data_IF_314690163226
#
_entry.id   IF_314690163226
#
_cell.length_a   1.000
_cell.length_b   1.000
_cell.length_c   1.000
_cell.angle_alpha   90.00
_cell.angle_beta   90.00
_cell.angle_gamma   90.00
#
_symmetry.space_group_name_H-M   'P 1'
#
loop_
_entity.id
_entity.type
_entity.pdbx_description
1 polymer ?
#
# COMPACT_ATOMS: atom_id res chain seq x y z
N UNK A 1 15.63 6.40 1.02
CA UNK A 1 15.20 7.87 1.20
C UNK A 1 14.38 8.43 0.07
N UNK A 2 13.31 8.66 0.43
CA UNK A 2 12.19 8.91 -1.10
C UNK A 2 12.54 10.23 -1.44
N UNK A 3 12.42 9.88 -3.04
CA UNK A 3 13.28 10.99 -3.93
C UNK A 3 14.68 10.65 -4.62
N UNK A 4 15.39 9.73 -3.35
CA UNK A 4 16.90 9.26 -3.73
C UNK A 4 16.93 8.48 -4.33
N UNK A 5 16.10 7.24 -3.58
CA UNK A 5 16.10 5.80 -4.20
C UNK A 5 14.55 6.10 -4.65
N UNK A 6 14.42 4.71 -6.63
CA UNK A 6 13.25 4.60 -6.71
C UNK A 6 12.54 3.70 -5.70
N UNK A 7 10.79 4.75 -5.63
CA UNK A 7 9.95 3.87 -4.68
C UNK A 7 9.68 2.47 -4.84
N UNK A 8 9.99 1.76 -5.79
CA UNK A 8 10.62 0.56 -5.78
C UNK A 8 11.36 -0.32 -4.64
N UNK A 9 12.15 0.83 -4.34
CA UNK A 9 13.38 0.28 -3.50
C UNK A 9 12.88 -0.11 -2.03
N UNK A 10 11.61 0.03 -1.81
CA UNK A 10 10.53 0.12 -0.66
C UNK A 10 9.87 -2.22 -0.87
N UNK A 11 9.33 -2.14 -1.99
CA UNK A 11 8.95 -3.39 -2.21
C UNK A 11 10.40 -4.46 -1.86
N UNK A 12 11.08 -3.74 -2.80
CA UNK A 12 13.05 -4.61 -2.91
C UNK A 12 12.86 -4.95 -0.89
N UNK A 13 13.19 -3.83 -0.44
CA UNK A 13 13.76 -4.27 1.22
C UNK A 13 12.35 -4.88 1.99
N UNK A 14 11.32 -4.58 1.31
CA UNK A 14 10.50 -5.81 2.31
C UNK A 14 9.95 -7.10 1.85
N UNK A 15 10.85 -7.52 0.27
CA UNK A 15 11.12 -8.58 -0.30
C UNK A 15 12.34 -9.54 0.58
N UNK A 16 13.73 -8.49 0.64
CA UNK A 16 14.63 -8.96 1.06
C UNK A 16 14.35 -9.57 2.80
N UNK A 17 13.51 -7.92 3.44
CA UNK A 17 13.20 -8.70 5.01
C UNK A 17 12.07 -9.20 4.77
N UNK A 18 11.39 -10.10 4.56
CA UNK A 18 10.91 -11.12 4.82
C UNK A 18 11.61 -12.52 4.29
N UNK A 19 12.37 -12.43 3.37
CA UNK A 19 13.31 -13.63 2.85
C UNK A 19 14.10 -13.92 4.53
N UNK A 20 14.57 -12.84 4.73
CA UNK A 20 15.42 -12.80 6.02
C UNK A 20 15.27 -13.56 7.56
N UNK A 21 14.04 -12.61 7.76
CA UNK A 21 13.14 -12.62 8.74
C UNK A 21 12.70 -14.30 9.15
N UNK A 22 12.11 -14.55 7.88
CA UNK A 22 10.97 -15.81 8.37
C UNK A 22 11.85 -17.31 9.27
N UNK A 23 10.65 -17.39 10.08
CA UNK A 23 8.85 -17.14 9.71
C UNK A 23 8.22 -16.02 10.49
N UNK A 24 9.07 -15.04 11.19
CA UNK A 24 8.48 -13.70 11.53
C UNK A 24 8.11 -12.83 10.36
N UNK A 25 6.83 -12.25 10.82
CA UNK A 25 6.47 -11.10 10.35
C UNK A 25 7.27 -9.88 10.12
N UNK A 26 7.30 -9.19 8.73
CA UNK A 26 7.71 -8.19 8.37
C UNK A 26 7.10 -6.86 9.02
N UNK A 27 7.28 -5.54 9.39
CA UNK A 27 6.53 -4.39 9.27
C UNK A 27 8.07 -3.40 8.79
N UNK A 28 7.19 -2.79 8.10
CA UNK A 28 8.03 -1.68 7.09
C UNK A 28 7.66 -0.43 7.91
N UNK A 29 8.71 -0.32 7.49
CA UNK A 29 8.90 1.63 8.38
C UNK A 29 8.80 2.12 7.27
N UNK A 30 7.71 3.25 6.93
CA UNK A 30 7.95 3.55 5.47
C UNK A 30 8.26 5.32 5.72
N UNK A 31 9.21 6.15 5.04
CA UNK A 31 9.59 7.21 5.61
C UNK A 31 8.67 8.59 5.88
N UNK A 32 8.19 8.93 7.20
CA UNK A 32 6.76 9.64 7.26
C UNK A 32 7.86 11.17 7.79
N UNK A 33 9.27 11.61 7.31
CA UNK A 33 10.07 12.91 8.16
C UNK A 33 10.60 13.40 6.70
N UNK A 34 11.23 14.73 7.30
CA UNK A 34 11.87 15.42 6.16
C UNK A 34 13.74 15.65 7.00
N UNK A 35 14.45 16.09 6.38
CA UNK A 35 15.90 16.53 7.01
C UNK A 35 15.58 18.18 7.10
N UNK A 36 15.63 18.64 8.66
CA UNK A 36 14.88 20.07 9.26
C UNK A 36 16.21 20.44 9.39
N UNK A 37 17.83 20.27 9.75
CA UNK A 37 18.82 20.82 9.72
C UNK A 37 20.21 20.04 9.05
N UNK A 38 20.57 20.86 7.84
CA UNK A 38 21.77 20.36 7.66
C UNK A 38 23.30 20.66 8.40
N UNK A 39 23.52 19.64 8.30
CA UNK A 39 25.00 19.86 8.67
C UNK A 39 25.84 20.98 8.89
N UNK A 40 26.60 21.54 10.08
CA UNK A 40 27.54 23.15 9.51
C UNK A 40 27.98 23.32 8.80
N UNK A 41 28.30 21.93 7.99
CA UNK A 41 29.21 22.02 6.70
C UNK A 41 29.12 20.63 6.07
N UNK A 42 27.32 20.38 5.71
CA UNK A 42 27.23 18.87 5.16
C UNK A 42 25.49 19.79 4.31
N UNK A 43 25.33 18.91 2.90
CA UNK A 43 24.07 19.12 2.14
C UNK A 43 23.93 17.77 1.98
N UNK A 44 22.48 17.52 2.47
CA UNK A 44 21.41 16.05 2.11
C UNK A 44 20.86 16.48 1.13
N UNK A 45 20.36 15.06 0.25
CA UNK A 45 19.88 15.57 -0.88
C UNK A 45 18.28 15.06 -0.59
N UNK A 46 17.73 14.93 0.80
CA UNK A 46 16.38 14.94 0.89
C UNK A 46 15.89 15.99 1.99
N UNK A 47 14.89 16.82 1.67
CA UNK A 47 14.53 18.32 1.93
C UNK A 47 13.10 18.06 2.56
N UNK A 48 12.06 17.58 1.85
CA UNK A 48 10.78 17.57 1.80
C UNK A 48 10.12 16.39 2.71
N UNK A 49 8.98 16.36 3.10
CA UNK A 49 8.31 15.61 3.66
C UNK A 49 7.81 14.93 2.52
N UNK A 50 7.41 13.11 2.64
CA UNK A 50 6.65 12.55 1.37
C UNK A 50 5.17 13.66 0.89
N UNK A 51 4.74 13.43 -0.29
CA UNK A 51 3.66 13.68 -0.93
C UNK A 51 2.30 12.44 -0.19
N UNK A 52 0.85 12.91 0.32
CA UNK A 52 0.09 12.07 0.91
C UNK A 52 0.14 10.52 -0.13
N UNK A 53 -0.11 11.04 -1.67
CA UNK A 53 -0.29 9.84 -2.52
C UNK A 53 0.83 8.71 -2.65
N UNK A 54 2.36 9.51 -2.13
CA UNK A 54 3.69 8.77 -2.55
C UNK A 54 4.19 8.11 -0.67
N UNK A 55 3.23 8.71 0.17
CA UNK A 55 2.97 8.02 1.47
C UNK A 55 2.18 6.79 1.18
N UNK A 56 1.06 7.08 0.79
CA UNK A 56 0.12 5.81 0.15
C UNK A 56 0.73 4.62 -0.88
N UNK A 57 1.44 5.25 -1.79
CA UNK A 57 2.55 4.25 -2.62
C UNK A 57 3.68 3.78 -1.90
N UNK A 58 4.40 4.15 -0.94
CA UNK A 58 5.27 2.81 -0.06
C UNK A 58 4.29 2.19 0.33
N UNK A 59 3.43 2.46 1.25
CA UNK A 59 2.77 1.80 2.50
C UNK A 59 2.20 0.56 1.60
N UNK A 60 1.53 0.56 0.12
CA UNK A 60 1.10 -0.07 -0.45
C UNK A 60 1.59 -0.93 -1.43
N UNK A 61 3.27 -0.75 -1.25
CA UNK A 61 4.39 -1.45 -1.96
C UNK A 61 4.73 -2.32 -0.63
N UNK A 62 4.85 -1.88 0.18
CA UNK A 62 4.85 -2.78 1.50
C UNK A 62 4.23 -3.74 1.28
N UNK A 63 3.13 -3.37 1.57
CA UNK A 63 1.18 -4.53 1.90
C UNK A 63 1.13 -5.68 1.15
N UNK A 64 1.60 -4.90 -0.65
CA UNK A 64 1.21 -5.80 -1.33
C UNK A 64 2.92 -6.91 -1.71
N UNK A 65 3.90 -6.68 -1.36
CA UNK A 65 4.78 -7.88 -1.27
C UNK A 65 4.82 -8.54 0.14
N UNK A 66 3.67 -8.18 1.09
CA UNK A 66 3.53 -9.17 2.23
C UNK A 66 4.08 -8.49 3.58
N UNK A 67 4.33 -7.19 3.60
CA UNK A 67 4.54 -6.80 5.02
C UNK A 67 2.79 -6.69 5.79
N UNK A 68 3.52 -6.87 7.22
CA UNK A 68 2.61 -7.41 8.21
C UNK A 68 2.21 -5.94 8.76
N UNK A 69 2.61 -4.90 9.10
CA UNK A 69 2.54 -3.89 10.09
C UNK A 69 3.09 -2.85 9.27
N UNK A 70 2.70 -1.20 9.93
CA UNK A 70 3.45 -0.09 9.11
C UNK A 70 3.34 0.61 10.31
N UNK A 71 5.12 0.92 10.83
CA UNK A 71 4.96 2.26 11.58
C UNK A 71 5.69 3.26 11.21
N UNK A 72 5.65 4.24 11.43
CA UNK A 72 5.59 5.84 11.12
C UNK A 72 6.72 5.96 11.99
N UNK A 73 8.37 6.50 11.66
CA UNK A 73 9.55 6.72 11.48
C UNK A 73 9.22 8.15 11.58
N UNK A 74 9.38 9.31 11.74
CA UNK A 74 9.19 9.76 13.30
C UNK A 74 8.24 10.21 13.57
N UNK A 75 7.72 10.17 14.85
CA UNK A 75 6.45 11.45 15.79
C UNK A 75 7.09 12.51 16.04
N UNK A 76 7.99 12.55 16.69
CA UNK A 76 8.60 13.46 17.45
C UNK A 76 9.92 13.90 16.25
N UNK A 77 10.17 15.23 16.86
CA UNK A 77 11.08 15.81 15.79
C UNK A 77 12.78 16.61 16.92
N UNK A 78 13.19 17.16 15.81
CA UNK A 78 14.73 18.10 15.87
C UNK A 78 13.97 19.08 16.52
N UNK A 79 12.55 20.06 16.87
CA UNK A 79 12.59 20.66 17.76
C UNK A 79 12.41 20.25 19.14
N UNK A 80 12.40 19.15 19.85
CA UNK A 80 12.67 18.28 20.79
C UNK A 80 13.72 18.08 21.00
N UNK A 81 14.73 17.45 20.11
CA UNK A 81 15.94 17.33 20.28
C UNK A 81 16.96 18.06 19.78
N UNK A 82 17.40 19.20 20.28
CA UNK A 82 18.54 19.61 18.72
C UNK A 82 19.88 19.24 18.66
N UNK A 83 20.40 17.52 18.97
CA UNK A 83 20.91 16.77 18.05
C UNK A 83 20.39 16.25 16.95
N UNK A 84 19.10 15.70 17.28
CA UNK A 84 17.81 14.78 16.12
C UNK A 84 18.36 15.49 14.76
N UNK A 85 18.84 14.69 13.45
CA UNK A 85 18.76 15.87 12.47
C UNK A 85 17.17 15.51 11.73
N UNK A 86 16.11 15.07 12.02
CA UNK A 86 15.08 14.76 11.25
C UNK A 86 13.57 15.46 11.76
N UNK A 87 13.05 16.25 10.94
CA UNK A 87 11.86 16.56 11.12
C UNK A 87 10.38 16.21 11.04
N UNK A 88 10.12 15.09 12.60
CA UNK A 88 8.79 14.40 12.56
C UNK A 88 7.45 14.86 12.06
N UNK A 89 6.66 13.78 12.40
CA UNK A 89 5.07 14.20 12.26
C UNK A 89 4.12 15.58 13.49
N UNK A 90 5.15 16.01 13.92
CA UNK A 90 4.42 16.80 15.04
C UNK A 90 4.74 17.74 14.53
N UNK A 91 6.03 18.39 13.36
CA UNK A 91 6.13 19.70 12.88
C UNK A 91 4.98 20.41 12.45
N UNK A 92 5.11 21.21 12.19
CA UNK A 92 3.82 22.82 11.90
C UNK A 92 3.95 22.90 10.31
N UNK A 93 5.00 21.98 9.83
CA UNK A 93 5.60 22.58 8.21
C UNK A 93 4.73 22.30 7.58
N UNK A 94 4.20 22.52 6.70
CA UNK A 94 2.46 22.49 5.43
C UNK A 94 2.93 21.19 5.08
N UNK A 95 3.73 20.67 4.57
CA UNK A 95 4.01 19.09 4.01
C UNK A 95 3.99 17.92 5.23
N UNK A 96 4.14 18.08 6.71
CA UNK A 96 3.79 17.59 7.68
C UNK A 96 2.31 17.45 7.79
N UNK A 97 2.04 18.59 7.93
CA UNK A 97 0.45 18.70 8.46
C UNK A 97 -0.58 17.69 7.20
N UNK A 98 -0.18 18.50 5.94
CA UNK A 98 -0.84 17.35 4.90
C UNK A 98 -0.48 16.08 5.08
N UNK A 99 0.73 15.42 5.06
CA UNK A 99 1.23 14.11 5.10
C UNK A 99 0.18 13.31 6.30
N UNK A 100 0.23 14.46 7.80
CA UNK A 100 -0.35 13.77 8.83
C UNK A 100 -1.81 13.27 8.36
N UNK A 101 -2.94 14.41 7.73
CA UNK A 101 -3.95 13.74 7.34
C UNK A 101 -4.07 12.59 6.00
N UNK A 102 -3.42 12.73 5.14
CA UNK A 102 -2.66 11.40 4.37
C UNK A 102 -3.00 10.36 5.22
N UNK A 103 -2.17 10.06 6.17
CA UNK A 103 -2.09 8.66 7.05
C UNK A 103 -3.35 8.61 7.95
N UNK A 104 -3.79 9.40 7.96
CA UNK A 104 -4.90 9.58 9.14
C UNK A 104 -5.79 8.63 8.14
N UNK A 105 -6.27 9.40 6.81
CA UNK A 105 -7.15 8.64 6.19
C UNK A 105 -6.94 7.45 5.56
N UNK A 106 -5.62 7.09 5.36
CA UNK A 106 -5.25 5.33 4.88
C UNK A 106 -5.39 4.68 6.30
N UNK A 107 -5.59 5.48 7.06
CA UNK A 107 -6.16 4.39 8.53
C UNK A 107 -7.15 3.48 8.39
N UNK A 108 -8.49 3.85 7.63
CA UNK A 108 -9.43 2.99 7.36
C UNK A 108 -8.81 2.04 6.29
N UNK A 109 -8.38 1.95 5.72
CA UNK A 109 -7.80 0.94 5.07
C UNK A 109 -6.88 -0.08 5.14
N UNK A 110 -5.83 0.52 6.42
CA UNK A 110 -4.87 -0.32 7.16
C UNK A 110 -5.59 -1.05 8.19
N UNK A 111 -6.82 -0.34 8.68
CA UNK A 111 -7.15 -1.58 9.74
C UNK A 111 -8.68 -2.17 8.97
N UNK A 112 -9.20 -2.12 8.14
CA UNK A 112 -10.03 -3.10 6.98
C UNK A 112 -8.74 -4.33 6.72
N UNK A 113 -7.88 -3.89 6.11
CA UNK A 113 -7.10 -5.22 5.26
C UNK A 113 -6.15 -5.80 6.94
N UNK A 114 -5.70 -5.68 7.49
CA UNK A 114 -5.47 -5.89 8.52
C UNK A 114 -5.88 -7.23 9.58
N UNK A 115 -7.45 -6.94 9.23
CA UNK A 115 -8.09 -8.12 10.04
C UNK A 115 -7.74 -9.63 9.10
N UNK A 116 -7.16 -9.71 8.15
CA UNK A 116 -7.00 -10.77 6.94
C UNK A 116 -5.75 -11.08 6.79
N UNK A 117 -5.04 -9.46 5.85
CA UNK A 117 -4.20 -9.68 6.05
C UNK A 117 -2.61 -10.09 6.99
N UNK A 118 -3.03 -10.08 8.32
CA UNK A 118 -2.36 -11.02 9.35
C UNK A 118 -1.86 -12.33 9.25
N UNK A 119 -2.80 -13.22 8.32
CA UNK A 119 -2.56 -14.15 8.14
C UNK A 119 -2.40 -14.54 6.35
N UNK A 120 -2.31 -13.55 5.67
CA UNK A 120 -1.69 -13.35 4.35
C UNK A 120 -0.09 -14.03 3.68
N UNK A 121 -0.11 -14.68 2.77
CA UNK A 121 0.62 -15.55 2.10
C UNK A 121 0.81 -14.61 1.06
N UNK A 122 1.94 -14.13 0.63
CA UNK A 122 2.12 -12.92 -0.79
C UNK A 122 2.42 -14.39 -1.77
N UNK A 123 2.25 -14.15 -2.97
CA UNK A 123 2.35 -15.56 -3.94
C UNK A 123 3.86 -15.12 -5.07
N UNK A 124 4.45 -15.72 -4.47
CA UNK A 124 5.72 -16.18 -5.25
C UNK A 124 6.04 -16.71 -6.05
N UNK A 125 6.64 -16.31 -7.71
CA UNK A 125 7.28 -17.39 -8.61
C UNK A 125 6.24 -16.88 -9.91
N UNK A 126 7.16 -17.71 -10.55
CA UNK A 126 7.05 -17.54 -12.10
C UNK A 126 5.28 -18.09 -12.65
N UNK A 127 5.13 -19.66 -12.18
CA UNK A 127 3.96 -19.77 -12.24
C UNK A 127 2.50 -19.19 -11.43
N UNK A 128 2.76 -18.19 -10.34
CA UNK A 128 1.84 -17.63 -10.25
C UNK A 128 1.51 -16.19 -10.78
N UNK A 129 2.93 -15.60 -11.49
CA UNK A 129 2.59 -14.41 -11.91
C UNK A 129 2.27 -14.24 -13.27
N UNK A 130 1.11 -14.92 -13.28
CA UNK A 130 0.51 -15.11 -14.80
C UNK A 130 -0.67 -14.04 -14.94
N UNK A 131 -1.14 -13.74 -13.82
CA UNK A 131 -2.30 -12.24 -13.59
C UNK A 131 -1.97 -10.93 -14.82
N UNK A 132 -2.61 -10.30 -14.97
CA UNK A 132 -2.02 -9.16 -15.88
C UNK A 132 -3.02 -8.34 -15.95
N UNK A 133 -2.94 -6.82 -16.55
CA UNK A 133 -3.86 -5.67 -16.30
C UNK A 133 -3.76 -5.15 -17.79
N UNK A 134 -5.23 -4.77 -18.45
CA UNK A 134 -4.74 -4.16 -19.75
C UNK A 134 -3.52 -2.90 -20.14
N UNK A 135 -3.16 -2.24 -19.02
CA UNK A 135 -2.57 -1.29 -18.74
C UNK A 135 -0.72 -1.96 -17.97
N UNK A 136 0.41 -1.79 -18.34
CA UNK A 136 1.36 -2.61 -17.77
C UNK A 136 2.34 -1.63 -16.93
N UNK A 137 0.92 -0.41 -16.16
CA UNK A 137 1.80 0.24 -15.46
C UNK A 137 1.15 -0.45 -13.99
N UNK A 138 0.09 -0.71 -14.05
CA UNK A 138 -0.38 -1.30 -12.54
C UNK A 138 0.30 -3.03 -12.22
N UNK A 139 0.97 -2.43 -11.32
CA UNK A 139 1.54 -3.89 -10.74
C UNK A 139 0.60 -4.96 -10.29
N UNK A 140 0.18 -6.16 -9.90
CA UNK A 140 -0.39 -7.12 -9.57
C UNK A 140 0.33 -7.77 -8.48
N UNK A 141 -0.42 -7.85 -7.42
CA UNK A 141 -0.11 -8.80 -6.48
C UNK A 141 -0.75 -9.62 -5.53
N UNK A 142 -0.86 -10.85 -5.27
CA UNK A 142 -1.59 -11.61 -5.14
C UNK A 142 -1.37 -12.48 -3.82
N UNK A 143 -2.19 -11.97 -2.17
CA UNK A 143 -2.29 -12.86 -0.98
C UNK A 143 -3.47 -13.34 -1.12
N UNK A 144 -3.00 -14.63 -0.63
CA UNK A 144 -3.76 -15.67 -0.01
C UNK A 144 -3.72 -15.26 1.53
N UNK A 145 -4.99 -15.30 1.87
CA UNK A 145 -5.70 -15.08 3.64
C UNK A 145 -6.33 -16.14 3.71
N UNK A 146 -5.26 -17.19 4.44
CA UNK A 146 -6.29 -18.46 5.10
C UNK A 146 -6.39 -19.31 3.44
N UNK A 147 -7.88 -20.28 3.14
CA UNK A 147 -7.98 -20.76 2.13
C UNK A 147 -9.33 -20.01 1.74
N UNK A 148 -9.90 -19.17 2.30
CA UNK A 148 -11.25 -18.52 1.66
C UNK A 148 -11.07 -17.73 1.73
N UNK A 149 -9.58 -16.60 1.31
CA UNK A 149 -9.82 -14.92 0.38
C UNK A 149 -8.56 -14.84 -0.78
N UNK A 150 -8.50 -14.04 -1.05
CA UNK A 150 -7.43 -13.74 -2.17
C UNK A 150 -8.01 -12.06 -2.06
N UNK A 151 -6.49 -11.70 -1.87
CA UNK A 151 -6.51 -10.33 -1.96
C UNK A 151 -5.38 -9.93 -3.14
N UNK A 152 -6.10 -9.23 -4.02
CA UNK A 152 -5.50 -8.36 -5.10
C UNK A 152 -5.14 -7.40 -5.08
N UNK A 153 -3.87 -7.24 -4.78
CA UNK A 153 -3.49 -5.76 -4.70
C UNK A 153 -3.19 -4.78 -5.87
N UNK A 154 -3.52 -3.50 -6.03
CA UNK A 154 -3.52 -3.25 -7.28
C UNK A 154 -2.46 -1.83 -6.78
N UNK A 155 -1.28 -2.05 -7.54
CA UNK A 155 -0.25 -0.72 -6.99
C UNK A 155 0.12 -0.02 -8.21
N UNK A 156 -0.33 1.58 -8.71
CA UNK A 156 0.34 2.12 -9.72
C UNK A 156 1.26 2.72 -10.03
N UNK A 157 2.11 2.71 -10.93
CA UNK A 157 3.67 2.71 -11.09
C UNK A 157 3.74 3.73 -12.06
N UNK A 158 2.79 4.60 -12.46
CA UNK A 158 3.46 5.99 -13.31
C UNK A 158 3.30 6.73 -12.58
N UNK A 159 4.46 7.21 -11.69
CA UNK A 159 4.42 8.05 -10.65
C UNK A 159 6.10 9.00 -11.49
N UNK A 160 6.07 9.59 -10.81
CA UNK A 160 7.47 11.03 -11.11
C UNK A 160 7.49 11.33 -9.43
N UNK A 161 8.65 10.81 -8.70
CA UNK A 161 9.44 11.00 -7.89
C UNK A 161 10.55 11.61 -7.46
N UNK A 162 10.60 12.85 -7.46
CA UNK A 162 11.26 13.84 -8.12
C UNK A 162 11.48 14.36 -6.43
N UNK A 163 13.39 15.78 -6.60
CA UNK A 163 13.48 15.86 -5.14
C UNK A 163 12.63 17.27 -4.03
N UNK A 164 12.03 17.48 -5.52
CA UNK A 164 11.15 19.21 -5.53
C UNK A 164 10.01 18.59 -5.26
N UNK A 165 9.39 17.62 -5.68
CA UNK A 165 8.00 17.10 -6.18
C UNK A 165 7.62 15.64 -5.80
N UNK A 166 6.53 15.26 -6.48
CA UNK A 166 5.88 13.65 -6.53
C UNK A 166 4.36 14.12 -6.84
N UNK A 167 4.29 13.44 -8.34
CA UNK A 167 3.25 13.37 -9.02
C UNK A 167 2.50 12.02 -9.90
N UNK A 168 1.54 11.46 -9.69
CA UNK A 168 1.14 10.29 -9.97
C UNK A 168 0.01 10.36 -10.82
N UNK A 169 -0.07 9.63 -12.41
CA UNK A 169 -1.31 9.70 -13.17
C UNK A 169 -1.90 8.27 -12.95
N UNK A 170 -3.13 9.07 -12.62
CA UNK A 170 -4.45 8.37 -12.14
C UNK A 170 -4.76 7.44 -14.01
N UNK A 171 -5.18 6.20 -13.93
CA UNK A 171 -5.04 4.87 -14.82
C UNK A 171 -6.42 4.92 -14.53
N UNK A 172 -7.60 4.98 -15.73
CA UNK A 172 -8.98 4.76 -16.06
C UNK A 172 -9.11 3.69 -16.95
N UNK A 173 -10.33 2.83 -16.85
CA UNK A 173 -10.95 2.08 -17.65
C UNK A 173 -10.09 0.84 -17.67
N UNK A 174 -9.15 0.11 -16.86
CA UNK A 174 -8.04 -0.72 -16.42
C UNK A 174 -8.83 -1.79 -16.24
N UNK A 175 -9.13 -3.11 -17.31
CA UNK A 175 -9.20 -4.66 -17.10
C UNK A 175 -8.50 -5.38 -16.59
N UNK A 176 -8.05 -5.91 -15.67
CA UNK A 176 -7.30 -7.12 -14.91
C UNK A 176 -7.80 -8.78 -15.04
N UNK A 177 -7.51 -9.57 -15.25
CA UNK A 177 -7.47 -10.58 -15.39
C UNK A 177 -6.14 -11.40 -14.37
N UNK A 178 -7.02 -11.82 -13.46
CA UNK A 178 -6.35 -12.60 -12.48
C UNK A 178 -6.35 -14.49 -12.89
N UNK A 179 -5.31 -15.13 -12.15
CA UNK A 179 -5.03 -16.73 -12.44
C UNK A 179 -5.58 -17.41 -10.74
N UNK A 180 -6.46 -17.95 -10.82
CA UNK A 180 -6.79 -18.16 -9.89
C UNK A 180 -6.31 -20.05 -9.38
N UNK A 181 -5.96 -20.20 -8.44
CA UNK A 181 -5.80 -21.42 -8.64
C UNK A 181 -6.71 -22.79 -8.35
N UNK A 182 -6.53 -23.88 -8.83
CA UNK A 182 -7.93 -24.85 -8.89
C UNK A 182 -8.27 -24.94 -7.48
N UNK A 183 -8.05 -25.06 -6.40
CA UNK A 183 -8.53 -24.68 -5.41
C UNK A 183 -9.27 -23.96 -4.76
N UNK A 184 -9.08 -22.63 -5.35
CA UNK A 184 -9.44 -21.83 -4.32
C UNK A 184 -11.00 -21.41 -5.64
N UNK A 185 -11.78 -20.71 -4.67
CA UNK A 185 -13.40 -20.80 -5.37
C UNK A 185 -13.44 -19.40 -4.04
N UNK A 186 -14.51 -18.38 -4.47
CA UNK A 186 -15.28 -17.10 -3.89
C UNK A 186 -16.28 -16.91 -4.09
N UNK A 187 -17.07 -16.41 -3.13
CA UNK A 187 -18.89 -16.17 -3.40
C UNK A 187 -18.76 -14.40 -3.10
N UNK A 188 -18.16 -14.06 -2.85
CA UNK A 188 -18.13 -12.17 -2.57
C UNK A 188 -16.76 -11.67 -3.41
N UNK A 189 -16.90 -10.39 -3.95
CA UNK A 189 -15.84 -9.94 -4.65
C UNK A 189 -16.46 -8.31 -4.55
N UNK A 190 -15.22 -7.23 -3.77
CA UNK A 190 -15.40 -5.80 -3.57
C UNK A 190 -14.08 -5.09 -3.39
N UNK A 191 -14.13 -4.22 -3.78
CA UNK A 191 -12.61 -3.55 -3.65
C UNK A 191 -13.03 -2.46 -2.05
N UNK A 192 -11.56 -2.58 -1.87
CA UNK A 192 -11.15 -1.82 -0.69
C UNK A 192 -9.93 -0.60 -1.22
N UNK A 193 -10.52 1.49 -0.64
CA UNK A 193 -9.96 2.29 -1.29
C UNK A 193 -10.27 3.43 -0.62
N UNK A 194 -9.47 4.43 -0.75
CA UNK A 194 -9.77 5.78 -0.26
C UNK A 194 -11.09 6.20 0.09
N UNK A 195 -12.26 5.48 -0.81
CA UNK A 195 -13.38 5.58 -0.72
C UNK A 195 -14.43 4.71 0.00
N UNK A 196 -13.87 3.87 0.85
CA UNK A 196 -14.55 2.59 1.16
C UNK A 196 -14.50 1.41 0.60
N UNK A 197 -15.64 0.87 1.10
CA UNK A 197 -15.53 -1.00 0.02
C UNK A 197 -17.15 -0.47 -1.13
N UNK A 198 -16.82 -1.36 -1.74
CA UNK A 198 -17.71 -1.20 -2.87
C UNK A 198 -17.78 -2.89 -3.59
N UNK A 199 -19.26 -3.08 -3.69
CA UNK A 199 -18.84 -4.63 -4.50
C UNK A 199 -18.78 -4.31 -5.98
N UNK A 200 -17.92 -5.34 -6.63
CA UNK A 200 -17.53 -5.16 -7.87
C UNK A 200 -18.23 -6.92 -8.41
N UNK A 201 -18.36 -6.67 -9.72
CA UNK A 201 -18.43 -7.65 -10.73
C UNK A 201 -17.04 -8.17 -11.46
N UNK A 202 -17.19 -9.67 -10.86
CA UNK A 202 -16.35 -10.21 -11.06
C UNK A 202 -16.78 -11.41 -12.53
N UNK A 203 -15.75 -11.23 -13.67
CA UNK A 203 -16.68 -12.29 -14.54
C UNK A 203 -15.73 -13.64 -14.83
N UNK A 204 -16.26 -15.02 -13.97
CA UNK A 204 -15.20 -16.19 -13.92
C UNK A 204 -15.18 -16.82 -15.68
N UNK A 205 -14.19 -17.25 -15.89
CA UNK A 205 -13.65 -18.24 -17.37
C UNK A 205 -12.67 -19.22 -16.89
N UNK A 206 -13.23 -20.61 -16.35
CA UNK A 206 -12.40 -21.36 -16.19
C UNK A 206 -12.06 -21.26 -14.87
N UNK A 207 -10.12 -20.88 -15.08
CA UNK A 207 -9.72 -20.68 -13.50
C UNK A 207 -8.89 -18.78 -13.94
N UNK A 208 -9.43 -18.27 -14.53
CA UNK A 208 -9.38 -16.84 -14.46
C UNK A 208 -10.53 -15.79 -14.51
N UNK A 209 -10.37 -14.90 -13.86
CA UNK A 209 -11.63 -14.33 -13.01
C UNK A 209 -10.69 -12.86 -14.14
N UNK A 210 -12.14 -11.97 -14.56
CA UNK A 210 -11.80 -10.81 -15.34
C UNK A 210 -12.31 -10.01 -14.36
N UNK A 211 -12.55 -8.27 -14.27
CA UNK A 211 -12.81 -7.34 -13.79
C UNK A 211 -12.77 -5.91 -14.41
N UNK A 212 -13.48 -4.84 -14.52
CA UNK A 212 -12.70 -3.95 -14.74
C UNK A 212 -12.83 -2.71 -13.71
N UNK A 213 -11.85 -1.87 -13.31
CA UNK A 213 -12.44 -0.51 -12.52
C UNK A 213 -12.32 0.97 -13.38
N UNK A 214 -13.06 1.16 -12.91
CA UNK A 214 -13.38 2.88 -13.29
C UNK A 214 -12.53 3.63 -13.18
N UNK A 215 -11.41 3.70 -12.03
CA UNK A 215 -10.16 4.32 -11.89
C UNK A 215 -9.19 3.99 -10.69
N UNK A 216 -7.61 3.56 -10.87
CA UNK A 216 -6.98 3.89 -10.07
C UNK A 216 -5.95 4.82 -10.03
N UNK A 217 -5.61 5.27 -8.71
CA UNK A 217 -4.82 6.56 -8.51
C UNK A 217 -3.80 5.96 -8.38
N UNK A 218 -3.60 5.57 -7.04
CA UNK A 218 -1.99 5.27 -6.59
C UNK A 218 -2.29 3.50 -5.90
N UNK A 219 -3.15 3.31 -5.25
CA UNK A 219 -3.58 1.99 -4.88
C UNK A 219 -4.77 1.79 -4.88
N UNK A 220 -5.32 0.09 -5.05
CA UNK A 220 -6.49 -0.47 -4.48
C UNK A 220 -6.25 -1.78 -4.10
N UNK A 221 -7.27 -2.43 -3.56
CA UNK A 221 -7.21 -3.90 -3.44
C UNK A 221 -9.03 -4.32 -3.52
N UNK A 222 -8.38 -5.20 -4.51
CA UNK A 222 -9.66 -6.49 -4.68
C UNK A 222 -9.54 -7.45 -3.64
N UNK A 223 -11.01 -8.13 -3.20
CA UNK A 223 -11.02 -8.94 -2.35
C UNK A 223 -12.31 -9.58 -3.00
N UNK A 224 -11.73 -11.13 -2.92
CA UNK A 224 -12.22 -12.54 -3.34
C UNK A 224 -12.47 -13.35 -1.97
N UNK A 225 -13.87 -13.80 -1.62
CA UNK A 225 -13.90 -14.12 -0.09
C UNK A 225 -14.83 -15.29 -0.69
N UNK A 226 -15.38 -16.57 0.28
CA UNK A 226 -16.51 -17.37 0.27
C UNK A 226 -16.65 -17.10 2.03
N UNK A 227 -16.29 -16.04 2.83
CA UNK A 227 -16.41 -15.39 3.50
C UNK A 227 -17.39 -14.40 3.80
N UNK A 228 -18.98 -14.48 4.19
CA UNK A 228 -19.83 -13.65 3.22
C UNK A 228 -20.29 -12.89 4.76
N UNK A 229 -19.55 -12.79 5.56
CA UNK A 229 -19.42 -12.18 6.92
C UNK A 229 -18.26 -10.66 6.66
N UNK A 230 -17.19 -11.26 5.67
CA UNK A 230 -16.02 -10.44 5.91
C UNK A 230 -16.21 -8.79 5.38
N UNK A 231 -16.89 -8.59 4.34
CA UNK A 231 -17.53 -7.17 4.17
C UNK A 231 -18.04 -6.48 4.96
N UNK A 232 -18.80 -7.23 5.71
CA UNK A 232 -19.24 -6.51 7.16
C UNK A 232 -18.62 -6.24 7.83
N UNK A 233 -17.43 -7.05 8.22
CA UNK A 233 -16.78 -6.70 8.99
C UNK A 233 -15.73 -5.54 8.68
N UNK A 234 -15.50 -5.74 7.50
CA UNK A 234 -14.42 -4.84 6.98
C UNK A 234 -14.93 -3.71 6.60
N UNK A 235 -15.68 -3.16 5.96
CA UNK A 235 -16.48 -1.88 6.37
C UNK A 235 -17.07 -1.36 8.08
N UNK A 236 -17.18 -2.39 8.71
CA UNK A 236 -16.85 -1.82 10.67
C UNK A 236 -15.99 -1.24 11.06
N UNK A 237 -14.91 -2.21 10.54
CA UNK A 237 -13.64 -1.75 10.56
C UNK A 237 -13.42 -0.06 10.15
N UNK A 238 -13.39 -0.37 8.99
CA UNK A 238 -13.08 0.68 7.90
C UNK A 238 -13.75 2.17 8.49
N UNK A 239 -14.86 2.04 8.81
CA UNK A 239 -15.68 3.32 9.15
C UNK A 239 -15.26 4.25 10.89
N UNK A 240 -14.89 2.41 11.51
CA UNK A 240 -14.43 3.14 13.11
C UNK A 240 -12.50 3.58 12.38
N UNK A 241 -12.21 3.43 11.62
CA UNK A 241 -10.63 4.21 11.36
C UNK A 241 -10.67 5.20 10.68
N UNK A 242 -11.86 5.38 9.72
CA UNK A 242 -11.93 6.50 9.03
C UNK A 242 -11.89 7.97 9.26
N UNK A 243 -11.12 8.75 9.68
CA UNK A 243 -11.38 10.09 9.67
C UNK A 243 -11.25 10.49 8.43
N UNK A 244 -11.96 11.82 9.05
CA UNK A 244 -12.74 12.50 7.99
C UNK A 244 -11.63 14.08 7.73
#
# INVERSE_FOLDING_TARGET
PVCILPLTYVSFEVDRGIETARPKPVWLIPQAFRHGRPKPNGSWGWKRFPKPDEERLMVYLGLSHGAKGIIYYTYHSVIDNVRDPVEGMVSRHPDAVTLKRGIAHLSGELHALGEVLRFGYHVTGPSAKRSYSSNGSIEINEIFCRDDTLLVMLVNHDYISAVDGFNISEKRDVEFTIVLPKWFDFEDSFIVDEKGLEDIKVSRKNNRIVFKLGSIRVAKTVVLTSDRQLFKMMDEKYRVWRRI
#
